data_IF_966774795706
#
_entry.id   IF_966774795706
#
_cell.length_a   1.000
_cell.length_b   1.000
_cell.length_c   1.000
_cell.angle_alpha   90.00
_cell.angle_beta   90.00
_cell.angle_gamma   90.00
#
_symmetry.space_group_name_H-M   'P 1'
#
loop_
_entity.id
_entity.type
_entity.pdbx_description
1 polymer ?
#
# COMPACT_ATOMS: atom_id res chain seq x y z
N UNK A 1 -47.05 -25.84 31.59
CA UNK A 1 -46.03 -25.45 31.58
C UNK A 1 -45.05 -26.59 31.92
N UNK A 2 -44.18 -25.95 30.70
CA UNK A 2 -42.75 -26.06 31.07
C UNK A 2 -42.08 -25.25 29.76
N UNK A 3 -41.50 -24.25 30.10
CA UNK A 3 -40.17 -23.39 29.20
C UNK A 3 -38.98 -24.19 28.79
N UNK A 4 -38.31 -23.47 27.98
CA UNK A 4 -36.56 -24.14 28.14
C UNK A 4 -36.43 -25.25 26.84
N UNK A 5 -36.22 -24.56 25.97
CA UNK A 5 -34.47 -24.10 25.60
C UNK A 5 -34.57 -23.39 24.42
N UNK A 6 -34.65 -21.88 24.83
CA UNK A 6 -33.68 -21.15 23.41
C UNK A 6 -33.08 -21.64 24.09
N UNK A 7 -31.35 -22.03 23.44
CA UNK A 7 -30.46 -21.26 23.96
C UNK A 7 -30.12 -20.92 22.67
N UNK A 8 -30.27 -19.61 22.13
CA UNK A 8 -29.56 -18.66 21.62
C UNK A 8 -28.15 -18.10 22.21
N UNK A 9 -26.74 -19.20 21.20
CA UNK A 9 -25.67 -18.37 21.67
C UNK A 9 -25.57 -17.17 21.59
N UNK A 10 -25.50 -16.50 22.54
CA UNK A 10 -25.28 -14.86 23.35
C UNK A 10 -23.56 -15.14 22.54
N UNK A 11 -23.58 -14.77 21.53
CA UNK A 11 -22.20 -14.41 20.64
C UNK A 11 -21.64 -13.71 21.68
N UNK A 12 -20.26 -13.96 22.12
CA UNK A 12 -19.27 -12.46 22.78
C UNK A 12 -19.02 -11.35 21.89
N UNK A 13 -19.98 -10.76 21.60
CA UNK A 13 -19.90 -9.44 21.16
C UNK A 13 -18.96 -8.47 22.25
N UNK A 14 -17.65 -8.57 21.68
CA UNK A 14 -16.10 -7.91 22.48
C UNK A 14 -16.90 -6.57 22.61
N UNK A 15 -16.88 -5.83 23.63
CA UNK A 15 -16.75 -4.52 24.05
C UNK A 15 -16.03 -3.67 23.19
N UNK A 16 -16.44 -3.35 21.77
CA UNK A 16 -16.11 -2.26 21.21
C UNK A 16 -16.58 -0.87 21.74
N UNK A 17 -15.61 0.10 21.32
CA UNK A 17 -16.49 1.31 21.64
C UNK A 17 -17.09 1.84 19.99
N UNK A 18 -18.11 2.56 19.84
CA UNK A 18 -18.78 2.87 18.40
C UNK A 18 -18.04 3.80 17.92
N UNK A 19 -17.98 3.70 16.57
CA UNK A 19 -17.21 3.98 15.60
C UNK A 19 -17.05 6.03 15.81
N UNK A 20 -18.66 6.48 16.25
CA UNK A 20 -18.82 7.65 16.28
C UNK A 20 -17.70 7.90 17.52
N UNK A 21 -18.22 7.23 19.07
CA UNK A 21 -17.76 7.89 20.06
C UNK A 21 -15.98 7.90 20.22
N UNK A 22 -15.57 6.78 19.35
CA UNK A 22 -14.02 6.51 19.63
C UNK A 22 -13.93 7.95 18.37
N UNK A 23 -13.74 8.38 17.40
CA UNK A 23 -13.61 9.48 16.68
C UNK A 23 -13.75 10.89 17.38
N UNK A 24 -15.39 10.65 18.24
CA UNK A 24 -15.08 11.90 18.76
C UNK A 24 -14.45 12.68 19.84
N UNK A 25 -13.58 11.38 20.83
CA UNK A 25 -12.79 11.41 21.36
C UNK A 25 -11.69 11.86 20.97
N UNK A 26 -10.90 11.40 19.57
CA UNK A 26 -9.66 12.18 19.10
C UNK A 26 -9.95 13.24 18.31
N UNK A 27 -10.96 13.90 18.17
CA UNK A 27 -11.39 14.70 17.36
C UNK A 27 -11.48 16.14 18.13
N UNK A 28 -9.94 16.40 18.84
CA UNK A 28 -9.77 17.43 19.82
C UNK A 28 -8.30 17.66 19.70
N UNK A 29 -7.83 19.04 19.60
CA UNK A 29 -7.03 19.50 19.23
C UNK A 29 -5.59 19.03 20.42
N UNK A 30 -6.37 19.37 21.88
CA UNK A 30 -5.49 19.06 22.78
C UNK A 30 -5.31 17.21 23.23
N UNK A 31 -6.30 16.17 22.86
CA UNK A 31 -6.17 15.12 22.84
C UNK A 31 -5.49 14.33 21.75
N UNK A 32 -5.05 15.13 20.43
CA UNK A 32 -4.04 14.54 19.33
C UNK A 32 -2.55 15.00 19.71
N UNK A 33 -2.55 16.22 20.51
CA UNK A 33 -1.13 17.30 21.07
C UNK A 33 -0.90 16.03 21.78
N UNK A 34 -1.41 15.37 23.38
CA UNK A 34 -1.30 14.24 24.25
C UNK A 34 -0.56 13.22 23.15
N UNK A 35 -1.61 12.75 22.50
CA UNK A 35 -1.12 11.62 21.73
C UNK A 35 0.18 11.82 21.05
N UNK A 36 0.48 13.14 20.43
CA UNK A 36 1.67 13.27 19.49
C UNK A 36 2.58 13.50 20.37
N UNK A 37 2.63 13.84 21.65
CA UNK A 37 3.83 14.10 22.98
C UNK A 37 4.04 12.37 23.12
N UNK A 38 3.37 11.67 23.44
CA UNK A 38 3.33 10.12 24.13
C UNK A 38 4.26 9.34 22.69
N UNK A 39 3.93 9.90 21.30
CA UNK A 39 4.40 9.13 20.14
C UNK A 39 6.06 9.96 20.19
N UNK A 40 6.21 10.91 20.40
CA UNK A 40 7.64 11.59 20.14
C UNK A 40 8.51 11.22 21.73
N UNK A 41 7.67 10.67 22.86
CA UNK A 41 8.63 10.27 24.10
C UNK A 41 9.69 9.18 23.39
N UNK A 42 10.84 9.40 24.06
CA UNK A 42 11.91 8.38 23.90
C UNK A 42 11.86 7.66 24.90
N UNK A 43 11.56 7.88 26.16
CA UNK A 43 11.69 7.51 28.24
C UNK A 43 10.25 7.00 27.53
N UNK A 44 9.70 6.00 28.11
CA UNK A 44 7.79 5.09 28.20
C UNK A 44 7.96 4.38 28.86
N UNK A 45 6.93 4.49 30.24
CA UNK A 45 6.26 5.30 29.93
C UNK A 45 6.19 6.38 30.49
N UNK A 46 5.70 7.46 30.09
CA UNK A 46 5.64 9.15 29.99
C UNK A 46 4.92 9.74 31.67
N UNK A 47 5.35 10.30 32.29
CA UNK A 47 4.50 10.28 33.62
C UNK A 47 3.58 11.95 33.28
N UNK A 48 3.09 11.90 34.26
CA UNK A 48 2.17 12.42 33.91
C UNK A 48 2.28 14.06 34.48
N UNK A 49 3.38 14.67 34.95
CA UNK A 49 4.02 16.15 34.88
C UNK A 49 4.76 16.18 33.33
N UNK A 50 5.44 15.10 33.11
CA UNK A 50 6.51 15.39 31.76
C UNK A 50 5.19 15.59 30.95
N UNK A 51 4.22 14.74 30.81
CA UNK A 51 3.31 15.09 29.50
C UNK A 51 2.62 16.03 29.23
N UNK A 52 2.14 16.66 30.72
CA UNK A 52 1.76 18.00 31.17
C UNK A 52 2.38 18.91 30.80
N UNK A 53 3.69 19.28 30.79
CA UNK A 53 4.07 19.77 30.60
C UNK A 53 5.12 20.08 29.13
N UNK A 54 4.64 18.99 28.22
CA UNK A 54 5.20 19.00 26.76
C UNK A 54 4.05 19.42 26.17
N UNK A 55 2.65 19.03 26.30
CA UNK A 55 2.03 19.58 25.87
C UNK A 55 1.55 21.31 25.99
N UNK A 56 2.30 21.83 26.92
CA UNK A 56 1.86 23.55 26.98
C UNK A 56 0.88 24.05 27.99
N UNK A 57 -0.34 22.81 28.29
CA UNK A 57 -1.42 23.03 29.07
C UNK A 57 -1.31 23.95 30.18
N UNK A 58 -1.47 25.23 30.46
CA UNK A 58 -2.20 26.11 31.88
C UNK A 58 -2.84 25.46 32.54
N UNK A 59 -3.76 24.62 32.73
CA UNK A 59 -4.69 24.00 33.58
C UNK A 59 -4.47 22.57 33.16
N UNK A 60 -4.17 22.14 34.76
CA UNK A 60 -3.59 21.07 35.04
C UNK A 60 -4.99 19.67 35.41
N UNK A 61 -6.36 20.48 36.07
CA UNK A 61 -7.48 20.38 36.32
C UNK A 61 -8.16 19.46 34.34
N UNK A 62 -8.53 20.67 33.58
CA UNK A 62 -8.53 20.47 32.22
C UNK A 62 -7.51 19.37 31.47
N UNK A 63 -6.04 19.57 31.47
CA UNK A 63 -5.56 18.07 30.72
C UNK A 63 -5.54 16.89 31.44
N UNK A 64 -6.17 16.96 33.20
CA UNK A 64 -6.30 15.74 33.31
C UNK A 64 -7.53 14.66 32.67
N UNK A 65 -8.63 16.03 32.05
CA UNK A 65 -9.62 15.72 32.30
C UNK A 65 -9.58 15.18 30.30
N UNK A 66 -8.61 15.69 29.44
CA UNK A 66 -8.36 15.04 28.16
C UNK A 66 -8.12 13.95 28.28
N UNK A 67 -6.65 13.67 29.27
CA UNK A 67 -6.41 12.15 29.18
C UNK A 67 -6.79 11.55 29.85
N UNK A 68 -7.87 11.38 31.08
CA UNK A 68 -8.89 10.46 31.11
C UNK A 68 -9.87 10.12 29.81
N UNK A 69 -10.05 11.01 29.10
CA UNK A 69 -11.08 10.75 27.65
C UNK A 69 -10.19 9.94 26.86
N UNK A 70 -9.04 9.80 27.02
CA UNK A 70 -8.15 9.33 25.95
C UNK A 70 -7.72 7.77 26.64
N UNK A 71 -7.71 7.54 27.97
CA UNK A 71 -7.60 6.47 28.30
C UNK A 71 -8.07 5.07 28.54
N UNK A 72 -7.78 4.46 28.52
CA UNK A 72 -8.59 2.70 27.70
C UNK A 72 -8.30 2.42 26.48
N UNK A 73 -8.90 3.62 25.56
CA UNK A 73 -9.04 2.98 24.27
C UNK A 73 -7.59 3.41 23.13
N UNK A 74 -7.21 5.08 23.94
CA UNK A 74 -5.83 5.41 23.03
C UNK A 74 -4.92 5.37 23.50
N UNK A 75 -4.56 5.27 25.45
CA UNK A 75 -3.76 5.33 25.92
C UNK A 75 -3.68 4.66 26.98
N UNK A 76 -3.00 3.66 27.67
CA UNK A 76 -2.78 2.77 28.52
C UNK A 76 -1.66 3.48 29.66
N UNK A 77 -2.68 3.42 31.01
CA UNK A 77 -2.09 3.87 32.38
C UNK A 77 -1.49 3.07 32.89
N UNK A 78 -0.57 2.82 33.59
CA UNK A 78 0.38 2.23 34.38
C UNK A 78 0.94 2.59 35.62
N UNK A 79 1.83 2.01 36.46
CA UNK A 79 2.08 2.86 37.84
C UNK A 79 3.01 3.69 37.39
N UNK A 80 3.65 3.47 36.56
CA UNK A 80 4.84 4.37 36.17
C UNK A 80 4.30 5.72 35.16
N UNK A 81 3.37 5.39 34.54
CA UNK A 81 2.96 6.39 33.57
C UNK A 81 2.34 6.68 32.48
N UNK A 82 1.66 6.83 31.19
CA UNK A 82 1.12 7.00 30.64
C UNK A 82 1.57 6.29 29.03
N UNK A 83 1.01 5.61 28.15
CA UNK A 83 2.15 5.40 26.69
C UNK A 83 0.78 4.97 25.87
N UNK A 84 0.86 4.87 24.51
CA UNK A 84 -0.01 4.64 23.64
C UNK A 84 -0.40 3.01 23.76
N UNK A 85 -1.55 2.97 23.37
CA UNK A 85 -2.04 1.78 22.98
C UNK A 85 -2.28 2.05 21.18
N UNK A 86 -2.51 0.81 20.69
CA UNK A 86 -2.44 1.02 19.28
C UNK A 86 -3.32 1.40 18.51
N UNK A 87 -4.56 1.93 18.74
CA UNK A 87 -5.23 3.00 18.26
C UNK A 87 -4.87 4.09 18.84
N UNK A 88 -4.58 4.26 19.54
CA UNK A 88 -3.52 5.57 19.64
C UNK A 88 -2.45 5.97 18.67
N UNK A 89 -1.43 5.26 18.75
CA UNK A 89 -0.47 4.88 17.68
C UNK A 89 -1.05 5.33 16.36
N UNK A 90 -2.07 4.40 15.89
CA UNK A 90 -2.65 4.65 14.36
C UNK A 90 -3.30 5.49 14.12
N UNK A 91 -3.87 6.46 14.95
CA UNK A 91 -4.03 7.99 14.98
C UNK A 91 -3.24 9.07 14.84
N UNK A 92 -2.10 8.99 15.18
CA UNK A 92 -1.02 9.69 15.19
C UNK A 92 0.08 9.54 13.82
N UNK A 93 -0.20 8.03 13.13
CA UNK A 93 0.26 7.95 11.95
C UNK A 93 -0.18 8.23 11.52
N UNK A 94 -1.50 8.53 11.34
CA UNK A 94 -2.44 8.36 10.22
C UNK A 94 -2.47 9.92 9.78
N UNK A 95 -2.45 11.35 10.88
CA UNK A 95 -2.11 12.37 10.67
C UNK A 95 -0.52 12.78 10.21
N UNK A 96 0.52 12.14 10.53
CA UNK A 96 1.75 12.03 10.27
C UNK A 96 2.29 11.80 8.40
N UNK A 97 1.44 10.71 7.87
CA UNK A 97 1.18 10.22 6.67
C UNK A 97 0.90 11.45 6.03
N UNK A 98 0.22 12.54 6.30
CA UNK A 98 -0.78 13.65 5.51
C UNK A 98 -1.78 13.69 4.60
N UNK A 99 -2.34 12.08 4.97
CA UNK A 99 -3.30 11.74 4.39
C UNK A 99 -4.80 12.69 5.06
N UNK A 100 -4.87 13.59 6.14
CA UNK A 100 -5.69 14.54 6.44
C UNK A 100 -5.54 15.92 6.83
N UNK A 101 -4.01 15.72 6.45
CA UNK A 101 -3.71 17.64 6.68
C UNK A 101 -2.97 18.18 5.34
N UNK A 102 -2.62 17.52 4.45
CA UNK A 102 -1.56 17.49 3.66
C UNK A 102 -2.45 17.47 2.21
N UNK A 103 -2.30 18.99 1.32
CA UNK A 103 -2.44 18.29 -0.21
C UNK A 103 -1.22 19.07 -0.85
N UNK A 104 -0.09 18.43 -0.71
CA UNK A 104 1.35 18.57 -1.31
C UNK A 104 0.98 18.94 -2.68
N UNK A 105 1.60 20.04 -3.55
CA UNK A 105 1.79 20.55 -5.01
C UNK A 105 2.98 20.56 -5.34
N UNK A 106 3.40 19.87 -5.89
CA UNK A 106 4.88 19.21 -6.54
C UNK A 106 4.88 19.31 -8.18
N UNK A 107 5.81 20.45 -8.74
CA UNK A 107 6.03 19.82 -9.99
C UNK A 107 6.77 18.70 -10.26
N UNK A 108 5.72 18.27 -11.91
CA UNK A 108 6.25 17.17 -12.49
C UNK A 108 7.78 17.26 -12.63
N UNK A 109 8.24 16.01 -12.07
CA UNK A 109 9.87 15.53 -12.78
C UNK A 109 10.02 14.25 -13.66
N UNK A 110 11.35 14.20 -14.43
CA UNK A 110 12.03 13.19 -14.88
C UNK A 110 11.70 12.55 -14.36
N UNK A 111 11.72 10.95 -14.79
CA UNK A 111 11.95 9.66 -14.16
C UNK A 111 12.87 8.67 -15.16
N UNK A 112 13.62 7.85 -14.43
CA UNK A 112 13.76 6.66 -15.41
C UNK A 112 13.74 6.18 -16.38
N UNK A 113 13.83 5.71 -17.24
CA UNK A 113 12.91 4.67 -18.53
C UNK A 113 13.18 5.52 -19.71
N UNK A 114 12.08 4.51 -19.99
CA UNK A 114 11.79 4.82 -21.59
C UNK A 114 10.11 4.36 -21.56
N UNK A 115 9.34 5.06 -22.78
CA UNK A 115 7.98 4.42 -22.81
C UNK A 115 8.07 3.40 -23.36
N UNK A 116 6.87 2.07 -23.26
CA UNK A 116 7.10 1.11 -23.63
C UNK A 116 6.62 1.34 -25.36
N UNK A 117 5.95 2.11 -25.16
CA UNK A 117 4.83 2.04 -26.31
C UNK A 117 5.77 2.99 -27.60
N UNK A 118 6.39 4.60 -26.89
CA UNK A 118 6.88 5.12 -28.37
C UNK A 118 8.66 5.68 -28.17
N UNK A 119 8.80 4.69 -26.93
CA UNK A 119 10.42 5.60 -26.67
C UNK A 119 10.68 6.69 -26.22
N UNK A 120 9.59 7.48 -26.02
CA UNK A 120 9.90 8.93 -25.27
C UNK A 120 9.89 8.53 -23.86
N UNK A 121 10.16 9.57 -23.08
CA UNK A 121 10.73 10.22 -21.92
C UNK A 121 9.46 9.69 -21.18
N UNK A 122 9.89 9.27 -19.80
CA UNK A 122 8.66 9.72 -18.47
C UNK A 122 8.98 10.59 -17.54
N UNK A 123 7.83 10.90 -16.96
CA UNK A 123 7.58 12.01 -15.96
C UNK A 123 7.01 11.63 -14.85
N UNK A 124 7.48 12.09 -14.18
CA UNK A 124 6.80 11.65 -12.54
C UNK A 124 5.46 13.06 -12.45
N UNK A 125 4.49 13.04 -11.69
CA UNK A 125 3.37 14.08 -11.66
C UNK A 125 2.28 13.06 -9.95
N UNK A 126 2.18 14.18 -9.41
CA UNK A 126 0.94 13.66 -8.39
C UNK A 126 0.16 14.35 -7.77
N UNK A 127 -1.31 14.26 -8.49
CA UNK A 127 -2.50 14.81 -7.97
C UNK A 127 -3.50 13.64 -6.93
N UNK A 128 -4.62 13.94 -6.62
CA UNK A 128 -5.33 13.68 -5.73
C UNK A 128 -4.66 12.29 -5.07
N UNK A 129 -3.47 12.66 -4.32
CA UNK A 129 -3.19 11.29 -3.80
C UNK A 129 -2.82 10.23 -4.66
N UNK A 130 -2.42 10.44 -5.92
CA UNK A 130 -2.20 9.55 -6.72
C UNK A 130 -0.83 10.15 -7.29
N UNK A 131 0.06 8.90 -7.09
CA UNK A 131 1.32 9.15 -8.03
C UNK A 131 1.53 8.56 -9.50
N UNK A 132 1.59 9.36 -10.59
CA UNK A 132 1.63 9.03 -11.92
C UNK A 132 2.86 8.84 -12.35
N UNK A 133 3.31 8.02 -13.32
CA UNK A 133 4.27 8.13 -14.39
C UNK A 133 3.72 7.82 -15.55
N UNK A 134 3.80 8.37 -16.49
CA UNK A 134 3.28 8.88 -17.66
C UNK A 134 4.36 8.99 -18.75
N UNK A 135 4.27 8.40 -19.76
CA UNK A 135 5.14 8.81 -20.86
C UNK A 135 4.72 10.51 -21.71
N UNK A 136 5.78 11.68 -21.43
CA UNK A 136 5.11 12.88 -21.77
C UNK A 136 5.03 13.32 -23.53
N UNK A 137 4.67 12.22 -24.28
CA UNK A 137 4.77 12.21 -25.82
C UNK A 137 3.49 11.42 -25.93
N UNK A 138 3.05 10.58 -25.46
CA UNK A 138 2.09 10.04 -26.42
C UNK A 138 1.22 9.54 -24.92
N UNK A 139 1.40 9.56 -23.90
CA UNK A 139 0.29 9.75 -22.64
C UNK A 139 -0.05 8.38 -22.48
N UNK A 140 1.30 7.75 -22.45
CA UNK A 140 0.92 5.77 -22.27
C UNK A 140 1.37 5.99 -20.15
N UNK A 141 0.54 5.63 -19.48
CA UNK A 141 0.45 5.27 -17.98
C UNK A 141 1.69 4.29 -18.08
N UNK A 142 2.73 4.44 -17.42
CA UNK A 142 3.47 3.52 -16.61
C UNK A 142 3.45 3.22 -15.31
N UNK A 143 2.05 3.25 -14.86
CA UNK A 143 1.55 3.62 -13.32
C UNK A 143 0.99 4.41 -12.47
N UNK A 144 0.07 3.97 -11.99
CA UNK A 144 -0.66 5.73 -11.21
C UNK A 144 -1.39 4.72 -9.58
N UNK A 145 -0.69 5.18 -9.09
CA UNK A 145 -0.87 4.30 -7.69
C UNK A 145 -1.05 5.49 -6.48
N UNK A 146 -2.13 4.78 -5.31
CA UNK A 146 -2.52 5.53 -4.03
C UNK A 146 -0.72 5.93 -3.51
N UNK A 147 -0.45 7.22 -3.38
CA UNK A 147 0.91 7.44 -2.42
C UNK A 147 0.45 8.67 -1.59
N UNK A 148 0.51 8.15 -0.15
CA UNK A 148 0.59 9.10 0.98
C UNK A 148 1.11 9.95 1.11
N UNK A 149 0.74 11.62 1.49
CA UNK A 149 1.41 12.61 1.07
C UNK A 149 3.10 12.62 2.20
N UNK A 150 3.37 11.50 3.39
CA UNK A 150 3.97 10.81 3.69
C UNK A 150 5.11 10.53 3.44
N UNK A 151 5.11 10.23 2.04
CA UNK A 151 5.67 9.41 1.02
C UNK A 151 6.75 10.64 -0.05
N UNK A 152 6.45 11.55 -0.02
CA UNK A 152 6.79 12.80 -0.44
C UNK A 152 7.54 13.85 0.35
N UNK A 153 8.22 13.42 1.68
CA UNK A 153 8.35 14.49 3.00
C UNK A 153 9.67 14.21 2.89
N UNK A 154 10.72 14.97 3.00
CA UNK A 154 12.09 15.16 3.07
C UNK A 154 12.69 14.47 2.35
N UNK A 155 12.39 14.25 0.82
CA UNK A 155 12.69 13.77 0.01
C UNK A 155 13.41 14.37 -1.09
N UNK A 156 14.14 14.09 -1.86
CA UNK A 156 14.46 14.30 -3.39
C UNK A 156 13.44 14.21 -4.05
N UNK A 157 13.68 14.16 -5.62
CA UNK A 157 12.51 13.40 -6.70
C UNK A 157 13.07 11.86 -7.31
N UNK A 158 14.35 11.79 -7.16
CA UNK A 158 14.76 10.22 -7.20
C UNK A 158 14.38 9.27 -6.35
N UNK A 159 14.67 10.10 -4.73
CA UNK A 159 14.31 9.10 -3.49
C UNK A 159 12.80 9.34 -3.58
N UNK A 160 12.03 10.01 -3.86
CA UNK A 160 10.71 9.66 -4.01
C UNK A 160 10.21 8.64 -4.85
N UNK A 161 10.69 8.72 -6.32
CA UNK A 161 10.36 7.64 -7.32
C UNK A 161 11.02 6.21 -6.56
N UNK A 162 12.15 6.40 -5.91
CA UNK A 162 12.27 5.04 -4.87
C UNK A 162 11.41 4.59 -3.84
N UNK A 163 10.74 5.32 -3.12
CA UNK A 163 9.84 5.02 -2.34
C UNK A 163 8.48 5.01 -2.78
N UNK A 164 8.19 5.01 -4.12
CA UNK A 164 7.01 4.96 -5.05
C UNK A 164 7.29 3.30 -5.35
N UNK A 165 7.95 3.03 -6.18
CA UNK A 165 8.87 1.33 -6.88
C UNK A 165 8.78 0.66 -5.56
N UNK A 166 8.86 0.51 -4.32
CA UNK A 166 9.23 -0.28 -3.42
C UNK A 166 7.52 -0.38 -2.51
N UNK A 167 6.74 1.18 -2.50
CA UNK A 167 5.66 0.58 -2.19
C UNK A 167 4.64 0.02 -3.13
N UNK A 168 4.88 0.20 -4.23
CA UNK A 168 3.88 -0.68 -5.17
C UNK A 168 4.20 -1.97 -5.12
N UNK A 169 5.92 -2.69 -5.40
CA UNK A 169 6.08 -3.47 -5.22
C UNK A 169 5.55 -4.35 -4.32
N UNK A 170 5.70 -4.17 -3.06
CA UNK A 170 5.54 -4.52 -1.70
C UNK A 170 3.76 -4.64 -1.56
N UNK A 171 3.13 -3.70 -1.80
CA UNK A 171 1.30 -4.09 -1.51
C UNK A 171 0.76 -4.77 -2.58
N UNK A 172 1.28 -4.95 -3.64
CA UNK A 172 1.01 -5.69 -4.88
C UNK A 172 0.83 -7.29 -4.85
N UNK A 173 2.22 -7.08 -3.95
CA UNK A 173 2.62 -8.60 -3.73
C UNK A 173 1.64 -9.42 -2.28
N UNK A 174 1.72 -8.65 -1.43
CA UNK A 174 0.47 -8.32 -0.36
C UNK A 174 -0.98 -9.03 -1.22
N UNK A 175 -1.24 -8.48 -1.99
CA UNK A 175 -2.38 -8.14 -2.54
C UNK A 175 -2.79 -9.24 -3.37
N UNK A 176 -1.43 -10.19 -3.87
CA UNK A 176 -1.59 -10.94 -4.66
C UNK A 176 -1.64 -12.23 -3.71
N UNK A 177 -0.92 -12.21 -2.92
CA UNK A 177 -1.10 -13.20 -1.66
C UNK A 177 -2.67 -13.47 -0.48
N UNK A 178 -3.69 -12.49 -1.67
CA UNK A 178 -4.44 -12.17 -0.55
C UNK A 178 -4.59 -11.38 0.54
N UNK A 179 -3.85 -10.98 0.63
CA UNK A 179 -3.95 -9.85 2.27
C UNK A 179 -3.96 -8.28 1.66
N UNK A 180 -4.90 -7.82 2.29
CA UNK A 180 -5.45 -6.49 2.13
C UNK A 180 -4.16 -5.82 2.88
N UNK A 181 -3.30 -4.80 2.12
CA UNK A 181 -2.20 -4.06 2.63
C UNK A 181 -2.77 -2.66 3.85
N UNK A 182 -4.51 -2.54 3.54
CA UNK A 182 -4.79 -1.69 4.13
C UNK A 182 -5.86 -2.09 5.49
N UNK A 183 -6.30 -3.29 5.27
CA UNK A 183 -6.89 -3.51 6.77
C UNK A 183 -6.70 -5.34 7.14
N UNK A 184 -5.70 -5.98 6.10
CA UNK A 184 -5.13 -7.08 6.53
C UNK A 184 -6.02 -7.91 6.82
N UNK A 185 -7.09 -7.76 5.54
CA UNK A 185 -8.39 -8.71 5.35
C UNK A 185 -8.45 -9.38 4.34
N UNK A 186 -9.33 -10.68 3.82
CA UNK A 186 -9.05 -11.35 2.43
C UNK A 186 -8.86 -10.35 1.23
N UNK A 187 -8.12 -10.46 0.44
CA UNK A 187 -8.68 -10.23 -1.14
C UNK A 187 -8.70 -10.57 -1.51
N UNK A 188 -9.92 -10.84 -2.98
CA UNK A 188 -10.23 -11.61 -4.24
C UNK A 188 -9.63 -10.85 -4.73
N UNK A 189 -9.00 -11.93 -5.86
CA UNK A 189 -8.48 -11.89 -7.50
C UNK A 189 -8.65 -11.92 -8.62
N UNK A 190 -9.16 -11.43 -9.76
CA UNK A 190 -9.57 -11.51 -10.77
C UNK A 190 -8.82 -10.73 -11.83
N UNK A 191 -8.32 -11.67 -12.78
CA UNK A 191 -8.05 -11.06 -14.31
C UNK A 191 -9.35 -10.75 -15.31
N UNK A 192 -9.09 -9.63 -15.32
CA UNK A 192 -10.53 -8.61 -16.17
C UNK A 192 -9.79 -8.02 -17.46
N UNK A 193 -10.39 -8.67 -18.41
CA UNK A 193 -10.08 -7.94 -19.98
C UNK A 193 -10.73 -6.48 -20.10
N UNK A 194 -10.88 -5.97 -20.73
CA UNK A 194 -11.38 -4.04 -21.17
C UNK A 194 -11.78 -3.48 -20.07
N UNK A 195 -12.44 -2.48 -20.58
CA UNK A 195 -13.13 -1.63 -19.91
C UNK A 195 -11.95 -0.44 -19.03
N UNK A 196 -12.59 0.89 -18.60
CA UNK A 196 -11.49 2.17 -18.17
C UNK A 196 -10.93 1.62 -17.38
N UNK A 197 -9.67 1.96 -17.05
CA UNK A 197 -8.69 1.19 -16.08
C UNK A 197 -7.41 2.61 -16.71
N UNK A 198 -6.64 2.71 -15.03
CA UNK A 198 -5.64 4.17 -15.33
C UNK A 198 -4.34 3.72 -15.73
N UNK A 199 -4.36 2.36 -16.12
CA UNK A 199 -2.86 1.67 -16.44
C UNK A 199 -2.76 1.53 -17.80
N UNK A 200 -3.47 2.27 -18.88
CA UNK A 200 -3.88 2.06 -20.19
C UNK A 200 -3.19 0.37 -20.64
N UNK A 201 -3.85 -0.24 -20.48
CA UNK A 201 -3.38 -2.06 -20.68
C UNK A 201 -4.95 -2.39 -20.91
N UNK A 202 -5.19 -3.46 -21.70
CA UNK A 202 -6.31 -4.39 -22.17
C UNK A 202 -6.34 -5.46 -21.50
N UNK A 203 -5.35 -5.68 -20.39
CA UNK A 203 -5.75 -6.86 -19.41
C UNK A 203 -4.97 -6.93 -18.43
N UNK A 204 -5.84 -6.82 -17.27
CA UNK A 204 -5.15 -6.83 -15.86
C UNK A 204 -5.58 -8.07 -14.66
N UNK A 205 -5.15 -7.63 -13.39
CA UNK A 205 -5.22 -7.99 -11.83
C UNK A 205 -5.86 -6.78 -11.62
N UNK A 206 -7.37 -7.51 -10.90
CA UNK A 206 -7.85 -6.52 -9.89
C UNK A 206 -8.23 -7.34 -8.95
N UNK A 207 -7.90 -6.32 -7.59
CA UNK A 207 -7.40 -7.00 -6.11
C UNK A 207 -8.51 -6.00 -5.76
N UNK A 208 -9.67 -6.87 -4.75
CA UNK A 208 -10.42 -6.28 -3.98
C UNK A 208 -10.72 -7.19 -2.71
N UNK A 209 -10.31 -6.26 -1.49
CA UNK A 209 -10.66 -6.63 -0.34
C UNK A 209 -12.17 -6.79 0.31
N UNK A 210 -12.55 -7.91 0.79
CA UNK A 210 -13.77 -8.27 0.94
C UNK A 210 -14.35 -7.52 2.35
N UNK A 211 -13.56 -6.87 3.08
CA UNK A 211 -13.86 -6.37 4.31
C UNK A 211 -13.77 -4.71 4.30
N UNK A 212 -12.69 -4.04 3.57
CA UNK A 212 -12.44 -2.57 3.51
C UNK A 212 -13.33 -1.96 2.26
N UNK A 213 -13.30 -3.10 1.08
CA UNK A 213 -13.19 -2.77 -0.22
C UNK A 213 -12.45 -1.44 -0.91
N UNK A 214 -11.12 -1.95 0.15
CA UNK A 214 -9.47 -1.51 -0.63
C UNK A 214 -9.10 -2.21 -2.32
N UNK A 215 -9.10 -1.40 -3.80
CA UNK A 215 -9.06 -1.80 -4.47
C UNK A 215 -7.74 -1.63 -5.23
N UNK A 216 -6.75 -2.15 -5.81
CA UNK A 216 -5.94 -2.39 -6.56
C UNK A 216 -5.84 -2.79 -7.51
N UNK A 217 -4.86 -2.15 -8.88
CA UNK A 217 -5.42 -2.76 -9.64
C UNK A 217 -3.99 -3.11 -10.58
N UNK A 218 -3.52 -4.22 -11.29
CA UNK A 218 -2.32 -3.95 -11.87
C UNK A 218 -1.50 -4.79 -13.54
N UNK A 219 -1.03 -4.56 -14.00
CA UNK A 219 -1.07 -4.93 -15.35
C UNK A 219 -0.25 -6.63 -14.95
N UNK A 220 -0.41 -7.57 -15.23
CA UNK A 220 -0.78 -8.91 -14.96
C UNK A 220 0.51 -9.47 -14.50
N UNK A 221 1.81 -8.99 -15.25
CA UNK A 221 3.09 -9.24 -15.06
C UNK A 221 3.59 -8.17 -13.93
N UNK A 222 3.08 -7.51 -13.13
CA UNK A 222 3.11 -6.66 -11.85
C UNK A 222 3.89 -8.12 -11.07
N UNK A 223 3.19 -9.17 -11.12
CA UNK A 223 3.17 -10.58 -9.89
C UNK A 223 4.76 -10.82 -9.95
N UNK A 224 5.77 -10.84 -11.59
CA UNK A 224 6.69 -11.50 -11.54
C UNK A 224 7.62 -10.78 -11.22
N UNK A 225 7.32 -9.78 -10.83
CA UNK A 225 8.07 -8.96 -9.66
C UNK A 225 9.07 -9.79 -8.37
N UNK A 226 8.21 -10.50 -7.53
CA UNK A 226 8.20 -11.41 -6.94
C UNK A 226 8.71 -12.89 -7.11
N UNK A 227 8.52 -13.11 -8.08
CA UNK A 227 8.82 -14.76 -8.51
C UNK A 227 9.90 -15.29 -8.56
N UNK A 228 10.40 -15.95 -7.91
CA UNK A 228 12.17 -16.61 -7.79
C UNK A 228 12.83 -16.94 -9.10
N UNK A 229 11.92 -17.21 -10.18
CA UNK A 229 12.15 -17.97 -11.27
C UNK A 229 12.61 -16.41 -12.55
N UNK A 230 11.87 -15.51 -11.91
CA UNK A 230 12.44 -14.29 -12.86
C UNK A 230 13.51 -13.40 -12.23
N UNK A 231 13.50 -13.58 -10.79
CA UNK A 231 14.78 -12.72 -10.33
C UNK A 231 16.10 -14.02 -10.51
N UNK A 232 16.01 -15.38 -10.89
CA UNK A 232 17.24 -16.05 -11.04
C UNK A 232 17.66 -15.82 -12.32
N UNK A 233 16.42 -15.52 -13.50
CA UNK A 233 16.84 -14.54 -14.58
C UNK A 233 17.42 -13.75 -15.11
N UNK A 234 17.12 -12.53 -14.03
CA UNK A 234 17.64 -11.40 -14.04
C UNK A 234 19.55 -11.77 -13.45
N UNK A 235 19.41 -12.35 -12.67
CA UNK A 235 20.59 -13.02 -11.51
C UNK A 235 21.68 -13.20 -12.67
N UNK A 236 21.47 -14.74 -13.52
CA UNK A 236 21.83 -15.20 -14.20
C UNK A 236 22.47 -14.37 -15.62
N UNK A 237 21.82 -12.88 -15.49
CA UNK A 237 22.51 -11.96 -16.57
C UNK A 237 22.81 -10.63 -15.97
N UNK A 238 23.26 -10.80 -14.54
CA UNK A 238 24.07 -10.14 -13.68
C UNK A 238 23.42 -8.61 -13.30
N UNK A 239 21.65 -9.11 -13.40
CA UNK A 239 21.47 -7.94 -13.08
C UNK A 239 20.13 -7.89 -11.73
N UNK A 240 20.22 -7.16 -10.90
CA UNK A 240 19.45 -7.54 -9.91
C UNK A 240 18.26 -6.75 -10.10
N UNK A 241 16.66 -7.59 -9.97
CA UNK A 241 15.63 -7.06 -10.50
C UNK A 241 15.37 -6.23 -9.72
N UNK A 242 15.46 -5.87 -7.74
CA UNK A 242 15.20 -5.48 -7.07
C UNK A 242 15.79 -4.41 -7.05
N UNK A 243 16.94 -4.17 -7.53
CA UNK A 243 17.40 -2.28 -7.95
C UNK A 243 16.73 -1.68 -9.17
N UNK A 244 15.86 -2.36 -9.97
CA UNK A 244 15.24 -1.58 -11.05
C UNK A 244 14.15 -0.90 -10.99
N UNK A 245 13.44 -0.15 -11.02
CA UNK A 245 12.23 0.52 -10.52
C UNK A 245 11.39 -0.33 -11.98
N UNK A 246 10.28 -0.54 -11.32
CA UNK A 246 9.26 -1.37 -12.14
C UNK A 246 8.87 -0.99 -13.20
N UNK A 247 8.69 0.45 -13.29
CA UNK A 247 8.25 1.10 -14.72
C UNK A 247 8.99 1.00 -15.71
N UNK A 248 10.13 0.23 -15.72
CA UNK A 248 11.01 0.30 -16.85
C UNK A 248 11.52 -0.92 -17.19
N UNK A 249 10.59 -1.83 -16.82
CA UNK A 249 10.48 -3.53 -17.10
C UNK A 249 9.12 -3.21 -17.95
N UNK A 250 9.42 -3.21 -19.12
CA UNK A 250 8.25 -3.58 -20.49
C UNK A 250 7.31 -4.47 -19.71
N UNK A 251 7.67 -5.77 -19.36
CA UNK A 251 6.71 -6.89 -19.43
C UNK A 251 5.60 -6.46 -18.16
N UNK A 252 6.18 -5.60 -16.94
CA UNK A 252 5.54 -4.93 -16.07
C UNK A 252 4.56 -4.22 -16.10
N UNK A 253 4.67 -3.15 -17.22
CA UNK A 253 3.68 -1.77 -17.29
C UNK A 253 3.11 -2.29 -18.56
N UNK A 254 3.12 -3.26 -19.37
CA UNK A 254 2.69 -3.89 -20.83
C UNK A 254 1.84 -4.59 -20.55
N UNK A 255 0.96 -4.80 -21.11
CA UNK A 255 0.35 -6.08 -22.10
C UNK A 255 0.67 -6.38 -23.51
N UNK A 256 1.44 -6.33 -24.36
CA UNK A 256 1.91 -6.35 -25.63
C UNK A 256 2.40 -7.80 -25.28
N UNK A 257 3.40 -7.71 -23.94
CA UNK A 257 4.09 -8.71 -23.31
C UNK A 257 3.36 -10.10 -22.98
N UNK A 258 1.49 -10.11 -22.52
CA UNK A 258 0.84 -10.87 -22.24
C UNK A 258 0.17 -11.44 -22.75
N UNK A 259 0.44 -12.97 -23.23
CA UNK A 259 -0.69 -13.64 -23.74
C UNK A 259 -1.59 -14.41 -23.10
N UNK A 260 -3.04 -14.32 -23.65
CA UNK A 260 -4.03 -15.46 -23.34
C UNK A 260 -3.83 -16.83 -23.65
N UNK A 261 -4.08 -17.79 -23.29
CA UNK A 261 -3.79 -18.86 -23.76
C UNK A 261 -5.28 -19.84 -23.58
N UNK A 262 -5.89 -19.17 -22.58
CA UNK A 262 -7.56 -19.35 -21.80
C UNK A 262 -7.74 -19.19 -20.85
N UNK A 263 -9.23 -19.03 -20.92
CA UNK A 263 -9.94 -17.76 -19.79
C UNK A 263 -10.95 -18.82 -18.88
N UNK A 264 -11.26 -20.10 -19.36
CA UNK A 264 -12.00 -21.39 -17.88
C UNK A 264 -11.18 -22.63 -18.77
N UNK A 265 -10.06 -22.55 -17.70
CA UNK A 265 -9.47 -21.56 -16.37
C UNK A 265 -8.70 -20.91 -17.14
N UNK A 266 -8.44 -19.92 -16.37
CA UNK A 266 -7.43 -18.93 -16.86
C UNK A 266 -6.06 -19.38 -17.09
N UNK A 267 -5.25 -18.96 -18.21
CA UNK A 267 -4.20 -19.69 -18.60
C UNK A 267 -3.34 -18.20 -19.03
N UNK A 268 -2.25 -17.56 -18.51
CA UNK A 268 -1.92 -16.59 -19.28
C UNK A 268 -0.16 -16.67 -19.33
N UNK A 269 0.49 -16.14 -20.49
CA UNK A 269 1.23 -16.31 -20.63
C UNK A 269 2.31 -15.26 -20.72
N UNK A 270 3.55 -14.74 -19.96
CA UNK A 270 4.01 -13.46 -20.33
C UNK A 270 5.62 -13.49 -20.39
N UNK A 271 6.42 -12.78 -21.54
CA UNK A 271 7.32 -12.88 -22.19
C UNK A 271 8.25 -12.18 -21.64
N UNK A 272 9.24 -12.48 -20.50
CA UNK A 272 10.40 -11.62 -19.64
C UNK A 272 11.49 -11.88 -20.61
N UNK A 273 11.62 -10.57 -21.75
CA UNK A 273 12.57 -10.38 -22.65
C UNK A 273 13.86 -9.74 -22.05
N UNK A 274 14.97 -10.43 -22.03
CA UNK A 274 16.32 -9.79 -21.55
C UNK A 274 17.51 -9.92 -22.40
N UNK A 275 17.93 -8.71 -23.37
CA UNK A 275 19.34 -9.45 -23.99
C UNK A 275 19.24 -10.18 -25.16
N UNK A 276 19.60 -11.32 -25.42
CA UNK A 276 18.98 -11.84 -26.29
C UNK A 276 18.22 -13.28 -25.94
N UNK A 277 17.74 -13.47 -24.79
CA UNK A 277 16.81 -14.50 -24.41
C UNK A 277 15.52 -14.28 -23.51
N UNK A 278 14.68 -14.87 -23.86
CA UNK A 278 13.31 -14.74 -23.26
C UNK A 278 12.85 -15.89 -22.32
N UNK A 279 12.50 -15.43 -21.03
CA UNK A 279 11.61 -16.64 -19.87
C UNK A 279 10.12 -16.05 -20.62
N UNK A 280 9.64 -17.09 -20.79
CA UNK A 280 8.47 -17.24 -20.81
C UNK A 280 7.79 -18.08 -19.24
N UNK A 281 7.07 -16.92 -18.70
CA UNK A 281 6.53 -17.59 -17.85
C UNK A 281 4.24 -17.97 -17.80
N UNK A 282 4.47 -19.07 -17.20
CA UNK A 282 2.39 -19.21 -17.28
C UNK A 282 1.72 -18.85 -16.19
N UNK A 283 0.86 -18.22 -16.06
CA UNK A 283 0.39 -18.39 -14.54
C UNK A 283 -1.27 -18.63 -14.50
N UNK A 284 -2.09 -19.22 -13.56
CA UNK A 284 -3.26 -18.96 -13.67
C UNK A 284 -4.13 -18.28 -13.28
N UNK A 285 -5.32 -18.38 -12.65
CA UNK A 285 -6.34 -17.21 -12.53
C UNK A 285 -6.02 -16.54 -11.32
N UNK A 286 -5.49 -17.55 -10.21
CA UNK A 286 -5.28 -16.60 -9.14
C UNK A 286 -3.82 -16.23 -8.93
N UNK A 287 -3.02 -15.97 -9.92
CA UNK A 287 -1.75 -15.25 -10.28
C UNK A 287 -0.58 -16.68 -10.26
N UNK A 288 -0.70 -17.56 -9.89
CA UNK A 288 0.55 -18.21 -9.41
C UNK A 288 0.82 -18.86 -10.39
N UNK A 289 2.55 -18.96 -10.52
CA UNK A 289 3.09 -19.46 -11.56
C UNK A 289 3.18 -21.01 -11.80
N UNK A 290 2.49 -21.53 -13.25
CA UNK A 290 2.35 -22.57 -12.97
C UNK A 290 3.19 -23.40 -14.02
N UNK A 291 4.32 -23.03 -14.89
CA UNK A 291 5.13 -23.07 -15.71
C UNK A 291 6.26 -22.02 -16.28
N UNK A 292 7.25 -22.20 -16.73
CA UNK A 292 8.08 -21.44 -17.03
C UNK A 292 9.58 -21.88 -17.91
N UNK A 293 9.18 -21.60 -19.37
CA UNK A 293 10.56 -21.88 -20.13
C UNK A 293 11.35 -20.56 -20.29
N UNK A 294 12.92 -21.30 -20.50
CA UNK A 294 13.89 -20.24 -21.11
C UNK A 294 13.92 -20.73 -22.25
N UNK A 295 14.38 -19.74 -23.26
CA UNK A 295 14.46 -19.92 -24.96
C UNK A 295 15.58 -18.85 -25.05
N UNK A 296 16.91 -19.21 -25.26
CA UNK A 296 18.07 -18.33 -25.89
C UNK A 296 17.79 -17.93 -27.25
N UNK A 297 17.83 -17.28 -27.94
CA UNK A 297 18.08 -16.49 -29.13
C UNK A 297 18.92 -16.63 -29.51
N UNK A 298 20.02 -17.07 -28.82
CA UNK A 298 21.45 -17.32 -29.55
C UNK A 298 21.87 -19.00 -28.91
N UNK A 299 22.02 -20.04 -29.74
CA UNK A 299 22.63 -21.75 -29.98
C UNK A 299 22.09 -22.27 -30.42
#
# INVERSE_FOLDING_TARGET
MSRAREDAGEDADAAGVEPAEAFGVVANETRLDILEALWRAEERPVSFSDLHDDVEMRDSAQFNYHLQQLTDQFVTKTDDGYDLRHAGAQVVRAVRAGTFTRQPDIDPFTVEGACTRCGGGLEASYADEQFCIECVDCGKSHGEYEFPPGGLVDRTDEETATAFDERVRHLHCLAADGVCPSCAGRIHTEIVRGGDCCLDVSLRAEHVCERCRNELCSPVGLVLLDESVVSAFYEDHGIDLSSRPYWTLPWCVDDEYTTVEGTDPWRVTIDVVLAEDCLTVTLDGDLNVVDSECVSCGG
#
